data_IF_895603468332
#
_entry.id   IF_895603468332
#
_cell.length_a   1.000
_cell.length_b   1.000
_cell.length_c   1.000
_cell.angle_alpha   90.00
_cell.angle_beta   90.00
_cell.angle_gamma   90.00
#
_symmetry.space_group_name_H-M   'P 1'
#
loop_
_entity.id
_entity.type
_entity.pdbx_description
1 polymer ?
#
# COMPACT_ATOMS: atom_id res chain seq x y z
N UNK A 1 -10.64 10.46 11.33
CA UNK A 1 -9.21 10.33 11.77
C UNK A 1 -8.41 10.94 9.93
N UNK A 2 -7.41 11.92 10.34
CA UNK A 2 -6.53 11.79 8.65
C UNK A 2 -5.92 10.44 8.65
N UNK A 3 -5.82 10.68 7.39
CA UNK A 3 -4.97 10.05 6.27
C UNK A 3 -3.27 11.00 6.43
N UNK A 4 -2.57 10.22 7.29
CA UNK A 4 -0.99 10.84 6.46
C UNK A 4 -0.21 10.66 5.80
N UNK A 5 0.22 11.23 4.84
CA UNK A 5 1.39 10.40 3.82
C UNK A 5 2.58 9.83 4.23
N UNK A 6 3.50 9.36 3.21
CA UNK A 6 4.91 9.85 3.82
C UNK A 6 5.34 11.10 4.05
N UNK A 7 6.28 10.84 5.13
CA UNK A 7 6.89 12.13 5.41
C UNK A 7 8.48 12.18 4.74
N UNK A 8 8.26 13.61 4.20
CA UNK A 8 9.52 14.13 3.10
C UNK A 8 10.21 15.55 3.70
N UNK A 9 11.54 14.83 3.09
CA UNK A 9 12.35 16.47 3.84
C UNK A 9 12.78 17.37 2.78
N UNK A 10 12.62 18.18 2.65
CA UNK A 10 13.04 19.27 2.01
C UNK A 10 14.17 20.28 1.96
N UNK A 11 15.24 20.07 1.57
CA UNK A 11 16.57 20.55 1.75
C UNK A 11 17.00 22.15 2.08
N UNK A 12 18.09 23.06 2.52
CA UNK A 12 17.83 24.46 2.50
C UNK A 12 19.07 24.25 0.80
N UNK A 13 18.70 25.19 0.11
CA UNK A 13 19.28 24.75 -1.18
C UNK A 13 19.26 26.64 -1.65
N UNK A 14 20.73 26.75 -1.85
CA UNK A 14 21.25 28.48 -2.28
C UNK A 14 20.65 28.00 -4.02
N UNK A 15 20.81 27.41 -4.43
CA UNK A 15 20.90 27.56 -6.15
C UNK A 15 19.75 27.10 -6.75
N UNK A 16 18.56 26.48 -6.43
CA UNK A 16 17.38 26.52 -7.21
C UNK A 16 15.82 25.90 -6.08
N UNK A 17 15.29 26.49 -5.75
CA UNK A 17 13.87 26.32 -5.27
C UNK A 17 13.32 24.58 -5.26
N UNK A 18 13.67 24.12 -3.90
CA UNK A 18 13.22 22.41 -3.89
C UNK A 18 11.73 22.38 -4.21
N UNK A 19 11.66 21.08 -4.76
CA UNK A 19 10.08 20.80 -5.46
C UNK A 19 10.32 18.94 -5.12
N UNK A 20 9.44 19.17 -3.64
CA UNK A 20 8.82 17.97 -3.81
C UNK A 20 7.81 16.90 -3.70
N UNK A 21 7.71 16.02 -4.05
CA UNK A 21 6.69 15.35 -4.63
C UNK A 21 5.91 14.45 -3.80
N UNK A 22 4.59 14.48 -3.17
CA UNK A 22 4.39 13.58 -1.96
C UNK A 22 3.58 12.98 -3.08
N UNK A 23 3.79 11.43 -2.48
CA UNK A 23 2.62 10.69 -2.96
C UNK A 23 1.53 10.51 -1.51
N UNK A 24 0.38 10.16 -2.14
CA UNK A 24 -0.61 9.92 -0.78
C UNK A 24 -1.81 8.70 -1.12
N UNK A 25 -1.92 8.10 -0.56
CA UNK A 25 -3.00 7.20 -1.14
C UNK A 25 -4.74 7.09 -0.64
N UNK A 26 -5.20 8.62 -0.22
CA UNK A 26 -5.69 9.26 -1.03
C UNK A 26 -6.92 8.87 -2.31
N UNK A 27 -8.14 8.43 -2.49
CA UNK A 27 -8.52 8.15 -3.99
C UNK A 27 -9.03 9.82 -4.31
N UNK A 28 -8.57 10.35 -5.13
CA UNK A 28 -8.39 11.73 -5.79
C UNK A 28 -9.28 11.27 -7.15
N UNK A 29 -10.51 11.26 -7.40
CA UNK A 29 -11.07 11.01 -8.45
C UNK A 29 -12.48 12.02 -7.67
N UNK A 30 -13.46 12.21 -9.35
CA UNK A 30 -15.29 13.05 -9.25
C UNK A 30 -15.64 11.82 -8.14
N UNK A 31 -16.84 12.24 -7.04
CA UNK A 31 -17.66 11.43 -6.33
C UNK A 31 -16.68 11.49 -4.86
N UNK A 32 -15.54 12.22 -4.71
CA UNK A 32 -14.58 11.42 -3.04
C UNK A 32 -14.29 13.18 -3.15
N UNK A 33 -14.55 13.36 -1.85
CA UNK A 33 -14.35 15.05 -1.48
C UNK A 33 -13.35 15.22 -0.20
N UNK A 34 -12.33 14.15 -0.35
CA UNK A 34 -10.84 14.48 -0.13
C UNK A 34 -10.49 16.24 0.71
N UNK A 35 -10.41 16.25 2.04
CA UNK A 35 -9.83 17.84 2.02
C UNK A 35 -8.78 17.13 2.20
N UNK A 36 -7.21 18.02 1.57
CA UNK A 36 -6.12 17.30 1.46
C UNK A 36 -5.27 18.91 1.82
N UNK A 37 -4.38 18.84 3.02
CA UNK A 37 -3.95 19.62 3.54
C UNK A 37 -1.96 19.69 3.61
N UNK A 38 -1.11 20.51 3.03
CA UNK A 38 -0.21 20.17 3.25
C UNK A 38 0.21 20.58 4.64
N UNK A 39 1.38 20.00 5.16
CA UNK A 39 1.74 20.35 6.70
C UNK A 39 3.18 20.49 6.59
N UNK A 40 3.98 21.39 7.17
CA UNK A 40 5.37 20.86 7.81
C UNK A 40 5.64 21.46 9.00
N UNK A 41 7.15 20.95 9.35
CA UNK A 41 7.75 21.42 10.47
C UNK A 41 9.10 21.46 10.42
N UNK A 42 9.72 22.33 11.66
CA UNK A 42 11.29 23.07 10.99
C UNK A 42 12.17 22.21 12.06
N UNK A 43 13.17 21.70 12.26
CA UNK A 43 14.39 21.45 13.13
C UNK A 43 13.85 22.61 14.60
N UNK A 44 13.76 23.58 14.10
CA UNK A 44 13.47 24.47 15.60
C UNK A 44 12.09 24.15 16.20
N UNK A 45 11.31 24.04 15.31
CA UNK A 45 10.07 23.31 16.05
C UNK A 45 10.29 22.05 17.31
N UNK A 46 11.71 21.43 16.82
CA UNK A 46 11.63 20.07 17.82
C UNK A 46 12.56 20.60 19.28
N UNK A 47 12.93 21.79 18.89
CA UNK A 47 13.84 22.67 20.40
C UNK A 47 12.53 22.88 21.50
N UNK A 48 11.65 23.43 21.29
CA UNK A 48 10.02 23.84 21.21
C UNK A 48 9.52 22.71 22.69
N UNK A 49 9.75 21.19 22.09
CA UNK A 49 9.43 20.13 22.82
C UNK A 49 9.74 20.17 24.36
N UNK A 50 10.91 20.80 24.37
CA UNK A 50 11.41 20.97 26.13
C UNK A 50 10.19 21.96 26.55
N UNK A 51 9.27 22.89 26.23
CA UNK A 51 8.36 23.58 27.15
C UNK A 51 6.73 23.07 26.85
N UNK A 52 6.92 22.70 25.65
CA UNK A 52 5.53 22.09 25.23
C UNK A 52 5.38 20.65 24.50
N UNK A 53 4.80 19.56 25.18
CA UNK A 53 4.78 18.66 24.17
C UNK A 53 4.42 18.18 23.20
N UNK A 54 4.25 18.92 22.35
CA UNK A 54 3.87 18.70 20.70
C UNK A 54 4.68 19.94 20.17
N UNK A 55 5.34 18.77 19.04
CA UNK A 55 5.93 18.98 17.84
C UNK A 55 4.58 19.59 16.64
N UNK A 56 3.99 20.66 16.23
CA UNK A 56 2.68 20.84 15.75
C UNK A 56 3.10 20.73 14.14
N UNK A 57 2.76 20.17 13.64
CA UNK A 57 2.42 20.39 12.41
C UNK A 57 1.38 21.65 12.19
N UNK A 58 2.44 22.41 10.91
CA UNK A 58 1.31 23.50 10.81
C UNK A 58 1.43 23.61 9.02
N UNK A 59 0.40 24.39 8.54
CA UNK A 59 -0.17 24.65 7.28
C UNK A 59 1.37 25.06 6.59
N UNK A 60 1.87 24.32 5.65
CA UNK A 60 3.30 25.04 4.80
C UNK A 60 2.96 26.47 4.35
N UNK A 61 1.99 27.23 3.98
CA UNK A 61 1.29 28.54 3.25
C UNK A 61 1.87 29.20 5.06
N UNK A 62 1.35 28.89 6.08
CA UNK A 62 1.75 29.73 7.12
C UNK A 62 3.37 30.18 7.53
N UNK A 63 3.90 28.56 7.42
CA UNK A 63 5.40 28.35 7.60
C UNK A 63 6.16 29.20 6.61
N UNK A 64 5.64 29.13 5.33
CA UNK A 64 5.99 29.40 4.39
C UNK A 64 5.44 29.79 3.05
N UNK A 65 4.73 31.21 3.04
CA UNK A 65 3.72 31.86 2.57
C UNK A 65 3.96 31.93 0.77
N UNK A 66 4.94 31.84 0.32
CA UNK A 66 5.34 31.68 -0.71
C UNK A 66 5.90 30.34 -1.43
N UNK A 67 5.20 29.38 -0.64
CA UNK A 67 4.97 27.81 -1.14
C UNK A 67 3.45 27.57 -2.04
N UNK A 68 3.91 27.06 -3.17
CA UNK A 68 2.91 26.68 -4.23
C UNK A 68 2.60 24.91 -4.12
N UNK A 69 1.41 24.86 -3.67
CA UNK A 69 0.76 23.15 -3.72
C UNK A 69 0.31 23.01 -4.66
N UNK A 70 0.32 21.96 -5.35
CA UNK A 70 -0.24 21.97 -6.57
C UNK A 70 -0.59 20.23 -6.25
N UNK A 71 -2.10 19.89 -6.03
CA UNK A 71 -2.46 18.65 -6.41
C UNK A 71 -2.56 17.97 -8.00
N UNK A 72 -1.87 16.81 -8.68
CA UNK A 72 -1.47 16.18 -9.90
C UNK A 72 -1.98 14.89 -9.78
N UNK A 73 -3.52 14.06 -9.69
CA UNK A 73 -3.72 13.08 -9.55
C UNK A 73 -3.74 12.68 -8.33
N UNK A 74 -2.93 11.63 -7.87
CA UNK A 74 -2.63 11.20 -6.56
C UNK A 74 -1.17 11.88 -6.07
N UNK A 75 -0.76 12.30 -6.71
CA UNK A 75 0.40 12.80 -6.34
C UNK A 75 0.12 14.38 -5.55
N UNK A 76 0.98 15.41 -4.63
CA UNK A 76 0.99 16.65 -4.29
C UNK A 76 2.50 16.85 -4.62
N UNK A 77 2.02 18.16 -5.54
CA UNK A 77 3.55 18.36 -5.94
C UNK A 77 3.77 20.22 -4.97
N UNK A 78 4.86 20.35 -4.14
CA UNK A 78 5.29 21.12 -3.74
C UNK A 78 6.13 21.58 -3.64
N UNK A 79 6.12 22.97 -4.74
CA UNK A 79 7.27 24.13 -4.58
C UNK A 79 7.34 24.83 -3.91
N UNK A 80 8.68 25.38 -3.10
CA UNK A 80 9.23 26.06 -2.04
C UNK A 80 9.95 27.15 -2.49
N UNK A 81 10.14 28.02 -2.19
CA UNK A 81 11.62 29.22 -2.29
C UNK A 81 12.08 28.77 -1.24
N UNK A 82 13.61 29.61 -1.58
CA UNK A 82 14.58 28.92 -0.85
C UNK A 82 14.95 28.96 0.32
N UNK A 83 15.18 27.78 1.06
CA UNK A 83 14.37 27.99 2.58
C UNK A 83 15.91 28.32 3.05
N UNK A 84 15.59 28.47 4.10
CA UNK A 84 16.53 29.35 5.33
C UNK A 84 17.28 27.96 5.79
N UNK A 85 16.62 26.67 6.55
CA UNK A 85 16.54 25.64 6.86
C UNK A 85 16.06 24.17 6.26
N UNK A 86 16.55 23.59 6.57
CA UNK A 86 15.86 21.72 6.17
C UNK A 86 14.12 21.98 6.84
N UNK A 87 13.60 21.45 6.24
CA UNK A 87 12.00 21.53 6.56
C UNK A 87 11.27 20.07 6.27
N UNK A 88 10.72 19.45 7.13
CA UNK A 88 10.29 18.10 6.98
C UNK A 88 8.29 18.43 6.33
N UNK A 89 7.89 17.44 5.02
CA UNK A 89 6.68 17.96 4.88
C UNK A 89 6.12 16.83 5.06
N UNK A 90 4.85 16.63 4.54
CA UNK A 90 3.51 15.90 4.53
C UNK A 90 1.85 16.31 4.38
N UNK A 91 1.93 15.49 3.59
CA UNK A 91 0.14 15.70 3.14
C UNK A 91 -0.87 15.05 4.33
N UNK A 92 -1.62 15.73 4.57
CA UNK A 92 -2.82 14.82 5.41
C UNK A 92 -4.02 15.63 4.66
N UNK A 93 -4.66 13.98 4.52
CA UNK A 93 -5.95 13.65 3.67
C UNK A 93 -7.37 13.76 5.19
N UNK A 94 -8.21 14.89 5.17
CA UNK A 94 -8.88 14.42 5.94
C UNK A 94 -10.56 14.50 5.01
N UNK A 95 -11.15 12.69 5.31
CA UNK A 95 -12.05 11.98 4.48
C UNK A 95 -13.41 12.66 5.36
N UNK A 96 -14.18 12.65 3.79
CA UNK A 96 -15.60 13.15 3.97
C UNK A 96 -16.60 11.74 4.21
N UNK A 97 -17.75 11.62 3.65
CA UNK A 97 -18.45 10.47 4.36
C UNK A 97 -17.95 9.17 3.45
N UNK A 98 -18.13 9.37 2.06
CA UNK A 98 -17.93 8.37 1.20
C UNK A 98 -16.35 7.83 0.62
N UNK A 99 -15.72 8.46 1.18
CA UNK A 99 -14.34 8.65 0.97
C UNK A 99 -13.59 7.61 0.32
N UNK A 100 -12.87 6.74 -0.50
CA UNK A 100 -11.60 5.75 -0.50
C UNK A 100 -10.45 6.07 -0.12
N UNK A 101 -9.60 5.43 0.10
CA UNK A 101 -8.39 5.16 -0.17
C UNK A 101 -7.84 4.72 -0.92
N UNK A 102 -6.94 3.86 -1.76
CA UNK A 102 -5.45 3.23 -2.37
C UNK A 102 -4.98 2.65 -1.81
N UNK A 103 -5.42 1.27 -1.62
CA UNK A 103 -4.49 0.54 -1.20
C UNK A 103 -3.88 -0.71 -1.84
N UNK A 104 -2.53 -1.13 -1.67
CA UNK A 104 -2.06 -2.30 -2.75
C UNK A 104 -1.91 -3.64 -2.15
N UNK A 105 -2.13 -5.26 -2.79
CA UNK A 105 -1.78 -5.81 -1.36
C UNK A 105 -0.31 -6.61 -2.37
N UNK A 106 0.28 -7.05 -0.98
CA UNK A 106 1.99 -7.39 -0.92
C UNK A 106 1.80 -8.79 -0.13
N UNK A 107 2.74 -9.87 -1.04
CA UNK A 107 2.38 -11.06 -0.61
C UNK A 107 3.80 -11.64 -0.28
N UNK A 108 3.96 -12.07 0.70
CA UNK A 108 5.86 -12.71 1.15
C UNK A 108 5.47 -13.96 1.97
N UNK A 109 6.44 -14.58 1.94
CA UNK A 109 6.99 -15.91 2.29
C UNK A 109 8.00 -15.99 2.33
N UNK A 110 8.44 -17.20 3.16
CA UNK A 110 9.83 -17.75 2.64
C UNK A 110 9.98 -18.74 1.75
N UNK A 111 11.46 -18.95 1.30
CA UNK A 111 11.77 -19.51 0.08
C UNK A 111 10.99 -20.96 -0.04
N UNK A 112 9.85 -21.45 -0.65
CA UNK A 112 9.18 -22.76 -0.44
C UNK A 112 10.23 -23.78 -0.60
N UNK A 113 10.02 -25.06 0.42
CA UNK A 113 10.74 -26.28 0.65
C UNK A 113 10.10 -27.38 0.26
N UNK A 114 10.01 -28.19 -0.38
CA UNK A 114 9.19 -28.90 -0.80
C UNK A 114 9.03 -30.34 0.69
N UNK A 115 7.81 -30.50 0.39
CA UNK A 115 7.50 -31.42 1.75
C UNK A 115 7.46 -30.49 3.10
N UNK A 116 7.31 -29.55 3.11
CA UNK A 116 7.39 -28.53 4.59
C UNK A 116 5.93 -27.59 4.46
N UNK A 117 5.24 -27.51 5.28
CA UNK A 117 4.13 -26.07 4.80
C UNK A 117 4.62 -24.97 4.35
N UNK A 118 3.76 -24.49 3.14
CA UNK A 118 4.34 -22.55 3.25
C UNK A 118 3.56 -21.92 3.34
N UNK A 119 3.81 -20.93 4.31
CA UNK A 119 3.39 -19.69 5.05
C UNK A 119 3.37 -18.50 4.32
N UNK A 120 2.33 -17.90 3.57
CA UNK A 120 1.77 -17.24 3.12
C UNK A 120 1.53 -15.93 4.06
N UNK A 121 2.13 -14.56 3.53
CA UNK A 121 1.91 -13.38 4.00
C UNK A 121 1.30 -12.18 3.80
N UNK A 122 -0.08 -11.91 3.64
CA UNK A 122 -0.86 -11.10 2.69
C UNK A 122 -1.45 -9.74 3.26
N UNK A 123 -0.38 -8.47 3.20
CA UNK A 123 -0.34 -7.05 3.39
C UNK A 123 -1.55 -6.32 2.68
N UNK A 124 -1.95 -5.42 3.26
CA UNK A 124 -2.46 -4.65 2.70
C UNK A 124 -2.04 -3.62 3.02
N UNK A 125 -1.53 -2.71 1.93
CA UNK A 125 -0.81 -1.59 2.42
C UNK A 125 -1.35 -0.54 1.71
N UNK A 126 -1.07 0.91 2.07
CA UNK A 126 -1.08 1.93 1.34
C UNK A 126 -0.15 2.15 0.13
N UNK A 127 -1.07 2.84 -1.21
CA UNK A 127 -0.29 2.15 -2.51
C UNK A 127 0.49 3.72 -2.34
N UNK A 128 1.72 3.54 -2.17
CA UNK A 128 2.36 4.24 -2.05
C UNK A 128 4.21 3.71 -1.98
N UNK A 129 5.28 3.85 -1.93
CA UNK A 129 6.58 3.76 -2.78
C UNK A 129 7.31 3.49 -1.06
N UNK A 130 6.44 4.66 -0.28
CA UNK A 130 7.05 4.58 1.37
C UNK A 130 6.80 3.30 2.38
N UNK A 131 5.74 3.22 2.22
CA UNK A 131 4.44 2.30 2.82
C UNK A 131 5.22 0.62 2.51
N UNK A 132 5.36 0.58 1.14
CA UNK A 132 5.77 -0.47 0.66
C UNK A 132 7.30 -0.80 0.77
N UNK A 133 8.40 0.13 0.75
CA UNK A 133 9.43 -0.02 1.35
C UNK A 133 9.24 -0.88 3.38
N UNK A 134 8.85 0.30 3.87
CA UNK A 134 8.51 -0.18 5.29
C UNK A 134 7.97 -1.45 5.81
N UNK A 135 7.03 -2.33 4.77
CA UNK A 135 6.81 -3.78 4.50
C UNK A 135 7.78 -4.65 4.37
N UNK A 136 8.33 -3.86 3.05
CA UNK A 136 9.31 -5.08 2.25
C UNK A 136 10.77 -5.09 3.56
N UNK A 137 11.33 -3.68 3.87
CA UNK A 137 12.34 -3.78 4.99
C UNK A 137 11.73 -4.87 6.06
N UNK A 138 10.62 -4.98 6.58
CA UNK A 138 10.16 -5.35 7.73
C UNK A 138 10.12 -6.96 7.97
N UNK A 139 9.34 -7.49 6.63
CA UNK A 139 9.62 -8.83 5.99
C UNK A 139 11.00 -9.03 5.84
N UNK A 140 11.44 -8.89 4.77
CA UNK A 140 13.53 -9.11 4.85
C UNK A 140 13.99 -9.77 6.77
N UNK A 141 13.59 -8.71 7.42
CA UNK A 141 14.02 -8.93 8.60
C UNK A 141 13.70 -10.11 9.25
N UNK A 142 12.64 -10.88 8.51
CA UNK A 142 11.89 -11.81 9.04
C UNK A 142 12.41 -13.11 8.08
N UNK A 143 13.46 -12.87 7.41
CA UNK A 143 13.70 -13.86 6.19
C UNK A 143 12.69 -14.27 5.42
N UNK A 144 11.41 -13.21 4.91
CA UNK A 144 10.43 -13.74 4.12
C UNK A 144 11.03 -12.67 2.76
N UNK A 145 11.04 -13.59 1.44
CA UNK A 145 10.60 -12.64 0.58
C UNK A 145 9.43 -12.10 -0.33
N UNK A 146 9.47 -10.81 -0.89
CA UNK A 146 8.46 -10.27 -1.23
C UNK A 146 8.51 -11.28 -3.02
N UNK A 147 6.65 -11.86 -2.90
CA UNK A 147 6.48 -13.03 -3.76
C UNK A 147 5.72 -12.30 -5.04
N UNK A 148 4.93 -11.75 -5.16
CA UNK A 148 3.82 -11.22 -5.93
C UNK A 148 2.97 -9.75 -4.92
N UNK A 149 2.89 -9.05 -5.83
CA UNK A 149 1.91 -7.56 -5.24
C UNK A 149 0.76 -8.08 -6.13
N UNK A 150 -0.74 -7.60 -6.10
CA UNK A 150 -1.63 -7.30 -6.84
C UNK A 150 -1.72 -5.45 -7.41
N UNK A 151 -2.45 -5.29 -8.21
CA UNK A 151 -2.66 -4.05 -8.71
C UNK A 151 -4.23 -3.34 -7.50
N UNK A 152 -4.13 -2.16 -7.77
CA UNK A 152 -5.01 -1.29 -6.29
C UNK A 152 -6.37 -1.73 -6.17
N UNK A 153 -6.52 -2.14 -4.78
CA UNK A 153 -7.79 -1.87 -4.34
C UNK A 153 -8.75 -1.01 -3.62
N UNK A 154 -9.46 -0.38 -3.52
CA UNK A 154 -9.91 1.24 -2.94
C UNK A 154 -11.18 0.65 -2.00
N UNK A 155 -10.45 0.80 -0.63
CA UNK A 155 -11.01 0.54 0.90
C UNK A 155 -11.65 1.83 1.01
N UNK A 156 -12.97 1.61 1.45
CA UNK A 156 -13.93 2.59 2.63
C UNK A 156 -13.65 2.92 3.42
N UNK A 157 -13.93 3.77 4.51
CA UNK A 157 -14.26 3.77 6.00
C UNK A 157 -15.72 2.72 6.25
N UNK A 158 -15.76 1.66 5.91
CA UNK A 158 -17.24 1.04 6.04
C UNK A 158 -16.74 0.21 7.27
N UNK A 159 -17.93 -0.63 7.85
CA UNK A 159 -18.17 -1.75 8.44
C UNK A 159 -18.04 -3.19 7.99
N UNK A 160 -17.98 -3.16 6.24
CA UNK A 160 -17.93 -3.75 5.36
C UNK A 160 -16.52 -4.66 5.76
N UNK A 161 -16.32 -5.88 5.73
CA UNK A 161 -14.43 -6.70 6.06
C UNK A 161 -13.91 -6.52 4.43
N UNK A 162 -12.18 -6.24 4.69
CA UNK A 162 -11.69 -7.08 2.94
C UNK A 162 -11.96 -8.34 3.17
N UNK A 163 -12.15 -8.84 2.04
CA UNK A 163 -12.20 -10.39 1.87
C UNK A 163 -10.83 -10.95 0.84
N UNK A 164 -9.95 -11.64 1.47
CA UNK A 164 -8.73 -11.90 0.78
C UNK A 164 -9.17 -13.84 0.89
N UNK A 165 -9.54 -13.96 -0.57
CA UNK A 165 -9.65 -15.52 -1.06
C UNK A 165 -8.46 -16.09 -1.82
N UNK A 166 -7.58 -17.33 -1.05
CA UNK A 166 -6.77 -17.95 -1.94
C UNK A 166 -7.33 -19.07 -3.06
N UNK A 167 -7.51 -19.65 -3.82
CA UNK A 167 -7.81 -20.58 -4.87
C UNK A 167 -6.66 -21.46 -5.08
N UNK A 168 -6.01 -22.15 -5.07
CA UNK A 168 -5.58 -23.19 -5.38
C UNK A 168 -6.06 -24.12 -6.79
N UNK A 169 -5.19 -23.55 -7.73
CA UNK A 169 -5.70 -23.97 -9.48
C UNK A 169 -5.16 -25.71 -9.37
N UNK A 170 -4.46 -26.03 -8.89
CA UNK A 170 -3.53 -27.46 -9.48
C UNK A 170 -4.05 -28.28 -8.26
N UNK A 171 -4.39 -29.22 -8.23
CA UNK A 171 -4.38 -31.02 -7.64
C UNK A 171 -3.06 -31.03 -6.72
N UNK A 172 -3.56 -31.79 -5.72
CA UNK A 172 -1.93 -31.74 -4.44
C UNK A 172 -1.79 -30.98 -3.57
N UNK A 173 -2.21 -29.79 -3.69
CA UNK A 173 -2.11 -28.48 -2.30
C UNK A 173 -3.75 -28.24 -2.26
N UNK A 174 -3.48 -27.79 -0.64
CA UNK A 174 -4.78 -27.25 -0.01
C UNK A 174 -4.45 -26.25 0.55
N UNK A 175 -4.99 -25.47 0.90
CA UNK A 175 -5.16 -24.28 2.56
C UNK A 175 -5.45 -24.61 3.19
N UNK A 176 -4.62 -24.86 4.54
CA UNK A 176 -5.17 -25.47 5.58
C UNK A 176 -6.02 -24.08 6.53
N UNK A 177 -7.16 -24.99 6.61
CA UNK A 177 -8.36 -23.85 7.16
C UNK A 177 -8.85 -23.23 6.18
N UNK A 178 -9.36 -21.54 6.10
CA UNK A 178 -10.01 -21.61 6.03
C UNK A 178 -9.51 -20.78 4.18
N UNK A 179 -9.66 -20.89 3.03
CA UNK A 179 -9.85 -20.32 1.81
C UNK A 179 -9.75 -19.14 1.83
N UNK A 180 -10.58 -17.92 2.39
CA UNK A 180 -11.01 -16.87 3.04
C UNK A 180 -10.61 -16.65 4.51
N UNK A 181 -9.92 -15.05 4.02
CA UNK A 181 -9.66 -14.58 5.55
C UNK A 181 -10.00 -13.08 5.05
N UNK A 182 -10.16 -12.53 6.35
CA UNK A 182 -10.70 -11.10 6.40
C UNK A 182 -9.46 -10.31 6.98
N UNK A 183 -9.70 -9.11 6.58
CA UNK A 183 -8.78 -8.27 6.71
C UNK A 183 -9.77 -7.03 6.89
N UNK A 184 -9.81 -6.52 8.46
CA UNK A 184 -11.05 -5.44 9.07
C UNK A 184 -10.92 -4.13 7.83
N UNK A 185 -11.86 -3.08 7.73
CA UNK A 185 -11.60 -2.14 7.10
C UNK A 185 -11.45 -1.21 8.34
N UNK A 186 -12.00 -1.03 9.26
CA UNK A 186 -11.30 -0.07 10.29
C UNK A 186 -9.80 -0.62 10.53
N UNK A 187 -9.11 -1.99 10.54
CA UNK A 187 -7.50 -1.17 10.41
C UNK A 187 -7.11 -1.27 9.32
N UNK A 188 -7.64 -1.53 8.09
CA UNK A 188 -7.08 -0.68 6.68
C UNK A 188 -7.20 0.74 6.86
N UNK A 189 -8.32 0.74 7.36
CA UNK A 189 -8.31 2.59 7.17
C UNK A 189 -7.26 3.22 8.07
N UNK A 190 -6.93 2.98 9.29
CA UNK A 190 -6.53 3.22 10.13
C UNK A 190 -4.80 2.94 9.88
N UNK A 191 -4.69 2.45 8.76
CA UNK A 191 -2.99 2.62 9.03
C UNK A 191 -2.54 3.68 8.60
N UNK A 192 -1.58 3.70 9.07
CA UNK A 192 -0.44 5.02 8.80
C UNK A 192 0.36 4.52 7.75
N UNK A 193 0.31 5.34 6.67
CA UNK A 193 1.32 4.96 5.21
C UNK A 193 3.40 5.10 5.96
N UNK A 194 3.60 5.71 6.74
CA UNK A 194 4.34 5.70 7.34
C UNK A 194 5.13 4.27 8.38
N UNK A 195 4.50 3.40 9.04
CA UNK A 195 3.74 2.50 9.89
C UNK A 195 4.50 1.00 9.10
N UNK A 196 4.90 0.13 9.90
CA UNK A 196 5.08 -1.10 9.52
C UNK A 196 4.03 -1.97 10.17
N UNK A 197 3.19 -1.36 10.83
CA UNK A 197 2.09 -2.40 11.29
C UNK A 197 0.46 -2.06 10.36
N UNK A 198 0.74 -2.77 8.82
CA UNK A 198 -0.17 -2.51 8.25
C UNK A 198 -0.87 -4.23 8.83
N UNK A 199 -2.36 -3.90 8.12
CA UNK A 199 -3.13 -5.27 8.45
C UNK A 199 -2.87 -6.27 7.50
N UNK A 200 -2.34 -7.07 7.73
CA UNK A 200 -2.27 -8.70 7.03
C UNK A 200 -3.22 -10.17 7.73
N UNK A 201 -2.98 -10.62 6.68
CA UNK A 201 -3.54 -12.23 7.27
C UNK A 201 -2.52 -13.51 6.58
N UNK A 202 -2.96 -14.09 7.34
CA UNK A 202 -1.56 -15.55 6.86
C UNK A 202 -2.27 -16.89 5.92
N UNK A 203 -2.20 -17.34 5.39
CA UNK A 203 -2.35 -18.31 4.19
C UNK A 203 -1.62 -19.50 4.87
N UNK A 204 -1.46 -20.83 5.14
CA UNK A 204 -0.83 -21.92 5.08
C UNK A 204 -1.16 -22.69 4.17
N UNK A 205 -0.05 -23.26 3.07
CA UNK A 205 0.27 -23.99 2.51
C UNK A 205 0.60 -25.12 2.92
N UNK A 206 -0.32 -26.17 2.35
CA UNK A 206 -0.16 -27.95 2.70
C UNK A 206 0.21 -29.32 1.62
N UNK A 207 1.15 -29.48 1.21
CA UNK A 207 1.40 -30.44 0.48
C UNK A 207 0.16 -31.66 0.41
N UNK A 208 -0.79 -31.86 -0.19
CA UNK A 208 -1.64 -33.12 -0.28
C UNK A 208 -0.97 -34.26 -0.97
N UNK A 209 0.34 -34.01 -2.27
CA UNK A 209 1.06 -35.05 -2.82
C UNK A 209 2.51 -34.19 -2.66
N UNK A 210 3.13 -34.73 -2.03
CA UNK A 210 4.91 -34.74 -1.42
C UNK A 210 5.62 -34.34 -2.93
N UNK A 211 5.30 -35.12 -3.99
CA UNK A 211 5.43 -35.54 -5.09
C UNK A 211 5.50 -33.99 -6.37
N UNK A 212 4.75 -33.53 -6.21
CA UNK A 212 4.45 -31.91 -6.64
C UNK A 212 5.55 -31.12 -6.05
N UNK A 213 5.96 -30.08 -7.17
CA UNK A 213 6.84 -29.17 -7.05
C UNK A 213 6.35 -28.11 -7.26
N UNK A 214 5.82 -27.63 -8.42
CA UNK A 214 5.24 -26.11 -8.33
C UNK A 214 3.58 -26.25 -7.87
N UNK A 215 3.56 -24.71 -7.15
CA UNK A 215 2.34 -24.22 -7.00
C UNK A 215 1.73 -23.29 -7.66
N UNK A 216 0.03 -23.58 -7.81
CA UNK A 216 -0.08 -22.67 -8.75
C UNK A 216 -1.79 -21.92 -7.91
N UNK A 217 -1.52 -20.62 -7.75
CA UNK A 217 -3.00 -20.18 -7.23
C UNK A 217 -3.39 -18.33 -7.61
N UNK A 218 -4.79 -18.50 -7.55
CA UNK A 218 -5.64 -17.07 -7.90
C UNK A 218 -5.45 -16.58 -6.56
N UNK A 219 -5.27 -15.14 -6.51
CA UNK A 219 -5.37 -14.71 -5.09
C UNK A 219 -6.61 -13.56 -5.48
N UNK A 220 -7.61 -13.88 -4.74
CA UNK A 220 -8.43 -12.50 -5.20
C UNK A 220 -8.79 -11.87 -3.38
N UNK A 221 -8.42 -10.30 -3.71
CA UNK A 221 -8.97 -9.12 -2.52
C UNK A 221 -10.61 -8.55 -3.10
N UNK A 222 -11.03 -8.32 -2.31
CA UNK A 222 -12.90 -8.10 -2.50
C UNK A 222 -12.95 -6.87 -1.23
N UNK A 223 -13.34 -5.83 -1.74
CA UNK A 223 -13.91 -4.59 -0.71
C UNK A 223 -15.17 -4.04 -1.38
N UNK A 224 -16.87 -3.88 -0.77
CA UNK A 224 -17.89 -3.67 -1.21
C UNK A 224 -18.02 -4.05 -2.50
N UNK A 225 -17.73 -2.88 -3.79
CA UNK A 225 -17.44 -3.07 -5.03
C UNK A 225 -16.36 -3.40 -5.48
N UNK A 226 -15.31 -3.13 -5.35
CA UNK A 226 -14.07 -3.07 -5.74
C UNK A 226 -13.74 -4.48 -5.21
N UNK A 227 -12.42 -5.21 -6.61
CA UNK A 227 -11.87 -6.32 -6.41
C UNK A 227 -10.81 -6.59 -6.83
N UNK A 228 -9.42 -7.12 -6.68
CA UNK A 228 -8.41 -7.14 -7.13
C UNK A 228 -7.97 -8.76 -7.11
N UNK A 229 -7.18 -9.31 -8.68
CA UNK A 229 -6.56 -10.62 -8.37
C UNK A 229 -5.08 -10.30 -8.98
N UNK A 230 -4.63 -11.39 -8.34
CA UNK A 230 -3.45 -11.83 -9.15
C UNK A 230 -3.19 -13.20 -8.90
N UNK A 231 -2.25 -13.79 -9.95
CA UNK A 231 -2.15 -15.06 -9.85
C UNK A 231 -0.42 -15.15 -9.10
N UNK A 232 -0.40 -16.42 -8.14
CA UNK A 232 1.03 -16.65 -7.35
C UNK A 232 1.53 -18.25 -7.93
N UNK A 233 3.07 -18.12 -8.50
CA UNK A 233 3.44 -19.31 -8.60
C UNK A 233 4.76 -19.43 -8.13
N UNK A 234 4.54 -20.65 -7.51
CA UNK A 234 5.90 -21.00 -6.75
C UNK A 234 6.48 -22.66 -7.21
N UNK A 235 7.98 -22.30 -7.00
CA UNK A 235 8.45 -23.58 -7.21
C UNK A 235 9.06 -24.39 -5.86
N UNK A 236 8.97 -25.48 -5.53
CA UNK A 236 9.52 -25.73 -4.21
C UNK A 236 10.63 -27.33 -4.40
N UNK A 237 11.86 -26.14 -3.81
CA UNK A 237 13.13 -27.49 -4.16
C UNK A 237 13.26 -28.30 -3.04
N UNK A 238 13.73 -29.90 -3.63
CA UNK A 238 14.03 -30.59 -3.13
C UNK A 238 15.08 -30.38 -1.93
N UNK A 239 14.87 -30.21 -1.09
CA UNK A 239 16.40 -30.34 0.04
C UNK A 239 17.44 -31.07 -0.37
N UNK A 240 18.60 -30.63 -0.95
CA UNK A 240 19.99 -30.93 -1.90
C UNK A 240 20.27 -30.81 -3.39
N UNK A 241 19.24 -30.24 -3.81
CA UNK A 241 20.05 -29.90 -5.27
C UNK A 241 20.02 -28.44 -5.39
N UNK A 242 21.00 -27.58 -5.48
CA UNK A 242 21.78 -26.41 -5.57
C UNK A 242 21.88 -26.49 -7.63
N UNK A 243 20.53 -25.97 -8.17
CA UNK A 243 20.62 -25.38 -9.56
C UNK A 243 20.01 -24.18 -9.77
N UNK A 244 19.65 -22.98 -9.76
CA UNK A 244 19.47 -21.83 -10.95
C UNK A 244 17.86 -21.49 -10.53
N UNK A 245 17.44 -20.75 -10.24
CA UNK A 245 15.97 -19.95 -10.20
C UNK A 245 15.97 -19.16 -11.55
N UNK A 246 14.77 -19.49 -12.20
CA UNK A 246 14.24 -18.76 -12.97
C UNK A 246 13.29 -18.03 -13.03
N UNK A 247 12.98 -16.65 -12.46
CA UNK A 247 11.89 -15.98 -12.24
C UNK A 247 10.77 -15.73 -13.51
N UNK A 248 9.86 -16.41 -13.90
CA UNK A 248 8.99 -16.29 -14.62
C UNK A 248 8.23 -14.92 -14.30
N UNK A 249 8.46 -13.77 -14.26
CA UNK A 249 7.19 -12.96 -13.96
C UNK A 249 6.50 -12.72 -15.08
N UNK A 250 4.62 -13.88 -14.88
CA UNK A 250 3.43 -13.02 -15.75
C UNK A 250 3.03 -11.97 -14.81
N UNK A 251 3.48 -10.82 -15.21
CA UNK A 251 2.62 -10.06 -15.13
C UNK A 251 1.40 -9.53 -16.73
N UNK A 252 0.17 -10.14 -15.34
CA UNK A 252 -1.13 -9.94 -16.04
C UNK A 252 -1.24 -8.65 -15.97
N UNK A 253 -1.86 -8.04 -17.06
CA UNK A 253 -2.75 -6.52 -16.66
C UNK A 253 -4.00 -7.12 -16.24
N UNK A 254 -4.47 -6.28 -15.19
CA UNK A 254 -5.78 -6.05 -14.75
C UNK A 254 -6.56 -5.85 -15.08
N UNK A 255 -7.68 -6.63 -15.57
CA UNK A 255 -9.18 -5.70 -15.85
C UNK A 255 -9.60 -5.32 -14.79
N UNK A 256 -9.76 -3.83 -14.55
CA UNK A 256 -11.40 -3.68 -14.01
C UNK A 256 -12.62 -4.23 -14.45
N UNK A 257 -12.45 -5.31 -14.01
CA UNK A 257 -14.29 -5.28 -14.05
C UNK A 257 -15.07 -4.04 -13.70
N UNK A 258 -15.32 -3.43 -14.14
CA UNK A 258 -16.59 -2.03 -14.20
C UNK A 258 -17.58 -3.06 -14.15
N UNK A 259 -18.37 -2.85 -13.00
CA UNK A 259 -19.57 -3.39 -12.91
C UNK A 259 -20.61 -2.59 -13.60
N UNK A 260 -21.00 -3.08 -14.67
CA UNK A 260 -22.48 -2.48 -15.83
C UNK A 260 -22.98 -2.01 -14.87
N UNK A 261 -23.80 -0.78 -14.93
CA UNK A 261 -25.11 -0.40 -14.66
C UNK A 261 -25.53 1.38 -14.59
N UNK A 262 -26.27 1.50 -15.80
CA UNK A 262 -27.10 2.50 -16.47
C UNK A 262 -26.14 3.75 -16.38
N UNK A 263 -26.31 4.64 -17.01
CA UNK A 263 -27.03 4.94 -18.94
C UNK A 263 -26.25 6.33 -18.73
N UNK A 264 -26.12 6.59 -20.18
CA UNK A 264 -25.37 8.24 -20.56
C UNK A 264 -25.19 9.33 -20.50
N UNK A 265 -23.82 9.70 -20.75
CA UNK A 265 -23.79 11.03 -20.84
C UNK A 265 -22.65 11.41 -22.48
N UNK A 266 -23.07 11.96 -22.96
CA UNK A 266 -22.85 11.80 -24.46
C UNK A 266 -21.35 13.02 -24.96
N UNK A 267 -20.39 12.73 -25.60
CA UNK A 267 -19.60 13.67 -26.03
C UNK A 267 -20.15 14.79 -26.43
N UNK A 268 -19.29 15.81 -26.10
CA UNK A 268 -18.88 16.71 -27.10
C UNK A 268 -18.72 18.34 -26.30
N UNK A 269 -17.30 18.80 -26.89
CA UNK A 269 -16.77 19.79 -26.15
C UNK A 269 -15.16 19.67 -25.38
#
# INVERSE_FOLDING_TARGET
MCQVSGKYKAFKSNTAPPVVVIEHSCLVVRGHEWKLVVKCRTPSSYQERNTTNSCVWREVNEVVPDAKVEQKHNDILVTLPQLKEDIEIAAFGIPGTEDQKRMKMAIFGKKPTQGRDWKLKVYLIDDSTIAFKNVCDKEESFGNNLLTTLAGLFVSNSNEDIRIEINPIETGWKVKGNKVQKITARDAWHSLENSTGFPHCQFNIEHVSKSKQAFFCGITASHGRDQANTELVAYFEQAGLRYGIFYVFVALETKVVKGRGLENWSEEC
#
